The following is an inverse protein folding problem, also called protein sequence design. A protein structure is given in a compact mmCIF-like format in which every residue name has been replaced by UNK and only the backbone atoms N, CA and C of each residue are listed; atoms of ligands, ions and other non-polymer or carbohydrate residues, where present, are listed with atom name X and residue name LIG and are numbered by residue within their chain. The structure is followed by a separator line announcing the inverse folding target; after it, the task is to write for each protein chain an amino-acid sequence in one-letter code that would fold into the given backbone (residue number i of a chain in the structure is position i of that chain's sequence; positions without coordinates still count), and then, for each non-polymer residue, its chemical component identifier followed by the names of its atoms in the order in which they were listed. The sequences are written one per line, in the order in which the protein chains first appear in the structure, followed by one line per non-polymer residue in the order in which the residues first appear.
data_IF_497122659062
#
_entry.id   IF_497122659062
#
_cell.length_a   1.000
_cell.length_b   1.000
_cell.length_c   1.000
_cell.angle_alpha   90.00
_cell.angle_beta   90.00
_cell.angle_gamma   90.00
#
_symmetry.space_group_name_H-M   'P 1'
#
loop_
_entity.id
_entity.type
_entity.pdbx_description
1 polymer ?
#
# COMPACT_ATOMS: atom_id res chain seq x y z
N UNK A 1 17.18 11.75 -10.66
CA UNK A 1 16.26 11.42 -10.56
C UNK A 1 15.71 10.71 -9.27
N UNK A 2 14.78 11.02 -8.48
CA UNK A 2 14.55 10.27 -7.66
C UNK A 2 12.73 9.46 -8.18
N UNK A 3 13.14 8.41 -7.74
CA UNK A 3 12.00 6.95 -8.18
C UNK A 3 11.63 6.75 -7.05
N UNK A 4 10.24 6.37 -6.93
CA UNK A 4 9.71 5.50 -5.69
C UNK A 4 9.56 3.97 -6.07
N UNK A 5 9.58 3.69 -5.07
CA UNK A 5 9.71 1.97 -5.26
C UNK A 5 8.87 1.08 -4.32
N UNK A 6 7.50 0.64 -5.06
CA UNK A 6 6.68 -0.18 -4.43
C UNK A 6 7.38 -1.52 -4.59
N UNK A 7 7.34 -2.60 -3.34
CA UNK A 7 7.95 -3.25 -3.21
C UNK A 7 7.53 -4.43 -2.75
N UNK A 8 6.98 -5.89 -2.87
CA UNK A 8 6.94 -6.45 -1.77
C UNK A 8 6.76 -8.27 -2.44
N UNK A 9 5.93 -8.83 -1.96
CA UNK A 9 5.83 -10.47 -1.96
C UNK A 9 4.84 -11.03 -1.49
N UNK A 10 4.51 -12.07 -2.04
CA UNK A 10 3.26 -13.23 -1.37
C UNK A 10 3.65 -14.43 -1.39
N UNK A 11 3.77 -15.06 -0.67
CA UNK A 11 3.98 -16.54 -0.83
C UNK A 11 5.33 -16.85 -1.68
N UNK A 12 6.38 -15.93 -1.32
CA UNK A 12 7.78 -16.10 -2.05
C UNK A 12 7.44 -15.52 -3.38
N UNK A 13 6.51 -15.10 -4.08
CA UNK A 13 6.60 -14.44 -5.38
C UNK A 13 6.76 -12.71 -5.35
N UNK A 14 7.78 -12.30 -5.48
CA UNK A 14 8.05 -11.00 -5.44
C UNK A 14 7.30 -10.22 -6.57
N UNK A 15 6.89 -8.92 -6.01
CA UNK A 15 6.11 -7.83 -7.38
C UNK A 15 6.68 -6.70 -6.86
N UNK A 16 6.78 -5.64 -7.71
CA UNK A 16 7.75 -4.44 -8.33
C UNK A 16 6.66 -3.61 -9.14
N UNK A 17 6.76 -2.42 -8.78
CA UNK A 17 6.66 -1.47 -9.63
C UNK A 17 7.25 0.13 -9.29
N UNK A 18 7.45 1.20 -10.23
CA UNK A 18 8.07 2.38 -9.95
C UNK A 18 7.14 3.21 -10.31
N UNK A 19 7.29 4.67 -9.11
CA UNK A 19 6.29 5.99 -9.04
C UNK A 19 7.34 6.71 -9.63
N UNK A 20 7.32 7.85 -10.54
CA UNK A 20 7.72 9.20 -10.43
C UNK A 20 7.57 9.93 -8.94
N UNK A 21 6.34 9.88 -8.19
CA UNK A 21 5.86 10.57 -7.09
C UNK A 21 5.70 9.13 -6.04
N UNK A 22 6.16 9.93 -4.64
CA UNK A 22 5.38 8.92 -3.76
C UNK A 22 4.18 8.86 -3.64
N UNK A 23 3.13 9.86 -3.87
CA UNK A 23 2.18 9.77 -3.79
C UNK A 23 1.34 8.37 -4.72
N UNK A 24 1.81 8.97 -5.87
CA UNK A 24 1.38 7.13 -6.78
C UNK A 24 1.73 6.10 -6.27
N UNK A 25 3.37 5.61 -5.58
CA UNK A 25 3.53 4.85 -4.97
C UNK A 25 2.91 4.29 -3.61
N UNK A 26 2.17 5.37 -3.15
CA UNK A 26 1.20 5.08 -1.84
C UNK A 26 0.14 4.83 -2.27
N UNK A 27 -0.92 5.08 -3.22
CA UNK A 27 -1.72 5.35 -3.73
C UNK A 27 -1.56 3.38 -4.08
N UNK A 28 -0.67 3.13 -4.90
CA UNK A 28 -0.55 1.71 -5.67
C UNK A 28 -0.74 0.88 -4.41
N UNK A 29 0.37 1.11 -3.23
CA UNK A 29 0.42 0.22 -2.27
C UNK A 29 -0.66 0.14 -1.24
N UNK A 30 -1.53 0.89 -0.72
CA UNK A 30 -2.59 0.52 -0.37
C UNK A 30 -3.69 -0.30 -1.16
N UNK A 31 -4.15 0.25 -2.59
CA UNK A 31 -4.99 -0.68 -2.93
C UNK A 31 -3.95 -2.15 -3.33
N UNK A 32 -3.08 -2.62 -3.32
CA UNK A 32 -2.51 -3.70 -3.28
C UNK A 32 -3.10 -4.43 -1.84
N UNK A 33 -3.20 -3.65 -0.84
CA UNK A 33 -3.43 -4.11 0.76
C UNK A 33 -4.75 -4.67 0.52
N UNK A 34 -5.61 -3.71 0.26
CA UNK A 34 -7.20 -3.79 0.00
C UNK A 34 -7.34 -5.27 -0.79
N UNK A 35 -6.77 -5.11 -1.71
CA UNK A 35 -6.86 -6.02 -2.87
C UNK A 35 -6.08 -7.72 -2.41
N UNK A 36 -5.00 -7.72 -1.46
CA UNK A 36 -4.95 -8.73 -0.87
C UNK A 36 -5.89 -9.30 0.65
N UNK A 37 -6.47 -8.47 1.11
CA UNK A 37 -7.51 -8.66 2.04
C UNK A 37 -8.90 -8.74 1.51
N UNK A 38 -8.75 -9.10 0.51
CA UNK A 38 -10.25 -8.80 -0.03
C UNK A 38 -11.25 -8.47 -0.41
N UNK A 39 -11.00 -6.73 0.19
CA UNK A 39 -11.77 -5.78 0.49
C UNK A 39 -12.16 -4.73 -0.57
N UNK A 40 -13.19 -4.69 -1.25
CA UNK A 40 -13.39 -3.87 -2.42
C UNK A 40 -15.04 -3.06 -1.95
N UNK A 41 -14.60 -2.57 -1.08
CA UNK A 41 -16.36 -1.58 -0.54
C UNK A 41 -15.64 -1.34 0.83
N UNK A 42 -16.40 -0.02 1.05
CA UNK A 42 -16.40 0.25 2.80
C UNK A 42 -17.18 -0.26 3.55
N UNK A 43 -18.12 -1.52 3.02
CA UNK A 43 -18.91 -2.13 3.93
C UNK A 43 -17.79 -3.69 4.17
N UNK A 44 -17.17 -4.02 3.54
CA UNK A 44 -16.63 -5.13 3.82
C UNK A 44 -15.53 -4.93 5.01
N UNK A 45 -15.15 -3.79 4.95
CA UNK A 45 -14.49 -3.27 5.74
C UNK A 45 -14.78 -2.81 7.34
N UNK A 46 -14.15 -4.28 8.39
CA UNK A 46 -14.55 -3.82 9.70
C UNK A 46 -13.28 -3.62 10.30
N UNK A 47 -12.29 -3.09 10.25
CA UNK A 47 -11.29 -3.02 11.04
C UNK A 47 -11.27 -1.65 12.00
N UNK A 48 -11.74 -1.31 12.98
CA UNK A 48 -12.31 -0.57 13.91
C UNK A 48 -11.14 1.03 13.47
N UNK A 49 -9.19 0.90 13.45
CA UNK A 49 -8.77 1.77 13.21
C UNK A 49 -8.58 2.31 11.82
N UNK A 50 -9.22 1.85 10.90
CA UNK A 50 -8.68 1.63 9.48
C UNK A 50 -10.34 1.68 8.13
N UNK A 51 -10.09 2.69 7.46
CA UNK A 51 -11.28 2.93 7.20
C UNK A 51 -10.50 2.61 5.58
N UNK A 52 -11.59 1.89 4.88
CA UNK A 52 -11.64 1.86 3.64
C UNK A 52 -11.58 3.52 2.22
N UNK A 53 -10.91 3.53 2.01
CA UNK A 53 -10.93 4.28 0.78
C UNK A 53 -11.18 4.03 -0.56
N UNK A 54 -12.02 4.57 -1.60
CA UNK A 54 -11.93 4.46 -2.58
C UNK A 54 -10.94 4.92 -3.90
N UNK A 55 -10.47 4.82 -4.65
CA UNK A 55 -9.35 5.27 -5.84
C UNK A 55 -9.36 6.49 -5.61
N UNK A 56 -10.58 7.27 -6.21
CA UNK A 56 -10.57 8.64 -6.63
C UNK A 56 -10.31 9.23 -5.35
N UNK A 57 -10.59 8.40 -3.96
CA UNK A 57 -10.59 9.07 -2.55
C UNK A 57 -9.07 9.78 -2.38
N UNK A 58 -8.54 8.15 -2.82
CA UNK A 58 -6.79 8.21 -2.38
C UNK A 58 -6.13 8.99 -2.87
N UNK A 59 -6.36 9.06 -4.30
CA UNK A 59 -5.52 10.30 -5.27
C UNK A 59 -6.14 11.85 -4.88
N UNK A 60 -6.87 11.88 -4.17
CA UNK A 60 -7.70 13.61 -3.73
C UNK A 60 -6.31 13.67 -2.46
N UNK A 61 -6.20 12.77 -1.83
CA UNK A 61 -5.62 12.92 -0.51
C UNK A 61 -3.85 13.67 -1.09
N UNK A 62 -3.05 14.24 -0.01
CA UNK A 62 -2.05 14.70 -0.10
C UNK A 62 -0.83 13.27 0.70
N UNK A 63 -0.07 13.60 0.36
CA UNK A 63 0.97 12.74 0.80
C UNK A 63 1.46 12.15 2.11
N UNK A 64 1.31 13.18 3.32
CA UNK A 64 0.94 13.00 4.25
C UNK A 64 -0.23 11.96 5.36
N UNK A 65 -1.19 12.60 4.47
CA UNK A 65 -2.86 11.67 4.57
C UNK A 65 -2.09 9.84 3.86
N UNK A 66 -2.03 9.82 2.87
CA UNK A 66 -1.98 8.29 2.09
C UNK A 66 -0.63 7.81 3.20
N UNK A 67 0.71 8.36 3.46
CA UNK A 67 1.53 7.93 4.46
C UNK A 67 1.20 6.99 5.79
N UNK A 68 0.34 7.98 6.33
CA UNK A 68 -0.22 7.69 7.80
C UNK A 68 -1.23 6.55 7.19
N UNK A 69 -2.21 6.39 6.36
CA UNK A 69 -3.24 5.22 5.92
C UNK A 69 -2.27 4.05 5.57
N UNK A 70 -1.47 4.31 5.28
CA UNK A 70 -0.60 2.93 4.47
C UNK A 70 0.24 2.71 5.93
N UNK A 71 0.70 3.75 7.13
CA UNK A 71 1.30 2.91 7.91
C UNK A 71 0.67 2.39 9.15
N UNK A 72 -0.89 2.53 8.95
CA UNK A 72 -2.18 1.99 9.95
C UNK A 72 -2.15 0.54 9.11
N UNK A 73 -2.61 0.82 7.96
CA UNK A 73 -2.51 -0.85 7.51
C UNK A 73 -1.70 -1.31 7.60
N UNK A 74 -0.52 -1.58 7.44
CA UNK A 74 0.60 -2.50 7.77
C UNK A 74 0.66 -2.64 9.10
N UNK A 75 0.55 -2.10 10.18
CA UNK A 75 0.55 -2.50 11.43
C UNK A 75 -0.76 -3.34 11.59
N UNK A 76 -1.60 -3.82 10.95
CA UNK A 76 -2.55 -4.36 11.20
C UNK A 76 -2.01 -6.35 11.03
N UNK A 77 -2.36 -6.83 12.35
CA UNK A 77 -2.10 -8.21 12.03
C UNK A 77 -2.53 -8.85 11.05
N UNK A 78 -3.78 -8.56 10.62
CA UNK A 78 -4.08 -9.47 9.26
C UNK A 78 -3.26 -9.45 8.20
N UNK A 79 -2.39 -8.15 8.02
CA UNK A 79 -1.79 -7.61 7.32
C UNK A 79 -0.53 -8.55 6.78
N UNK A 80 0.07 -8.88 7.94
CA UNK A 80 1.41 -9.13 8.26
C UNK A 80 1.42 -10.63 9.06
N UNK A 81 -0.18 -11.02 8.81
CA UNK A 81 0.02 -12.50 9.41
C UNK A 81 1.16 -13.43 8.15
N UNK A 82 2.77 -13.58 9.53
CA UNK A 82 3.54 -14.32 8.67
C UNK A 82 3.35 -15.92 8.05
N UNK A 83 2.24 -16.50 8.21
CA UNK A 83 1.85 -17.62 7.84
C UNK A 83 1.36 -17.55 6.22
N UNK A 84 0.99 -16.33 5.64
CA UNK A 84 0.48 -15.51 4.41
C UNK A 84 1.75 -15.47 3.71
N UNK A 85 2.94 -14.50 4.28
CA UNK A 85 4.17 -14.17 3.71
C UNK A 85 3.81 -12.88 2.81
N UNK A 86 2.66 -12.44 3.25
CA UNK A 86 2.81 -11.05 2.21
C UNK A 86 3.76 -9.86 3.43
N UNK A 87 4.08 -9.52 1.78
CA UNK A 87 5.32 -7.85 2.72
C UNK A 87 4.79 -6.96 1.70
N UNK A 88 4.66 -5.73 1.87
CA UNK A 88 5.21 -4.73 0.94
C UNK A 88 5.33 -3.33 1.57
N UNK A 89 6.45 -2.84 0.69
CA UNK A 89 7.28 -1.57 1.28
C UNK A 89 6.76 -0.54 0.31
N UNK A 90 7.26 0.88 0.57
CA UNK A 90 7.34 1.83 -0.50
C UNK A 90 8.87 2.78 -0.34
N UNK A 91 9.95 2.53 -0.78
CA UNK A 91 11.12 3.01 -0.68
C UNK A 91 11.60 4.29 -1.95
N UNK A 92 12.47 5.03 -1.32
CA UNK A 92 12.56 5.60 -2.37
C UNK A 92 14.25 5.66 -2.85
N UNK A 93 14.37 5.76 -4.00
CA UNK A 93 15.52 5.60 -4.90
C UNK A 93 16.05 6.21 -5.87
N UNK A 94 17.15 6.12 -5.86
CA UNK A 94 17.66 7.15 -7.14
C UNK A 94 17.75 6.36 -8.33
N UNK A 95 17.60 7.00 -9.45
CA UNK A 95 17.48 6.46 -11.17
C UNK A 95 18.88 6.71 -11.32
N UNK A 96 19.57 5.83 -11.70
CA UNK A 96 21.26 6.21 -11.98
C UNK A 96 21.02 5.92 -13.37
N UNK A 97 21.45 6.81 -14.18
CA UNK A 97 21.25 6.92 -16.06
C UNK A 97 22.63 6.06 -16.02
#
# INVERSE_FOLDING_TARGET
MDIWVLSGSYEGDPFVSTHIQRKGALVAAILDVYDFMGVNNREEWKEADCSYYYPDELRAMDVDQLGAIFAALVDLDAVYDNDQGYRVTVIKTKLVA
#
